data_IF_073025537004
#
_entry.id   IF_073025537004
#
_cell.length_a   1.000
_cell.length_b   1.000
_cell.length_c   1.000
_cell.angle_alpha   90.00
_cell.angle_beta   90.00
_cell.angle_gamma   90.00
#
_symmetry.space_group_name_H-M   'P 1'
#
loop_
_entity.id
_entity.type
_entity.pdbx_description
1 polymer ?
#
# COMPACT_ATOMS: atom_id res chain seq x y z
N UNK A 1 -30.81 40.37 39.41
CA UNK A 1 -30.29 38.94 39.63
C UNK A 1 -29.78 38.60 38.37
N UNK A 2 -28.88 39.01 37.32
CA UNK A 2 -27.65 38.48 37.23
C UNK A 2 -28.11 36.65 36.18
N UNK A 3 -27.87 36.97 34.69
CA UNK A 3 -26.72 36.12 34.45
C UNK A 3 -27.05 34.85 33.91
N UNK A 4 -27.30 34.02 32.40
CA UNK A 4 -26.07 34.30 31.65
C UNK A 4 -26.49 34.32 29.93
N UNK A 5 -25.89 34.94 29.45
CA UNK A 5 -25.81 35.25 27.83
C UNK A 5 -25.14 33.46 27.41
N UNK A 6 -25.50 32.54 26.81
CA UNK A 6 -24.19 32.37 25.46
C UNK A 6 -24.74 31.02 24.83
N UNK A 7 -24.78 32.39 23.18
CA UNK A 7 -25.12 31.42 22.05
C UNK A 7 -25.39 29.53 21.59
N UNK A 8 -25.80 29.07 21.20
CA UNK A 8 -25.59 27.35 20.13
C UNK A 8 -25.45 27.98 18.85
N UNK A 9 -24.01 27.69 18.75
CA UNK A 9 -23.59 28.13 17.51
C UNK A 9 -23.49 26.38 17.00
N UNK A 10 -24.18 26.31 16.16
CA UNK A 10 -24.82 24.44 15.31
C UNK A 10 -23.92 24.40 14.82
N UNK A 11 -22.62 23.76 14.94
CA UNK A 11 -21.90 23.34 14.04
C UNK A 11 -22.33 21.59 13.81
N UNK A 12 -23.00 21.45 12.81
CA UNK A 12 -23.31 20.02 11.96
C UNK A 12 -21.70 19.79 11.42
N UNK A 13 -21.33 19.03 12.32
CA UNK A 13 -19.60 17.95 11.54
C UNK A 13 -20.39 16.68 11.07
N UNK A 14 -20.31 16.78 9.85
CA UNK A 14 -20.59 15.77 8.73
C UNK A 14 -18.78 14.53 9.01
N UNK A 15 -19.06 13.82 10.17
CA UNK A 15 -18.37 12.79 10.19
C UNK A 15 -18.53 11.53 9.28
N UNK A 16 -17.94 11.34 8.23
CA UNK A 16 -17.82 10.16 7.77
C UNK A 16 -16.44 9.45 8.19
N UNK A 17 -16.49 8.74 8.96
CA UNK A 17 -15.04 8.08 9.27
C UNK A 17 -15.48 6.76 9.57
N UNK A 18 -14.47 5.79 7.91
CA UNK A 18 -14.11 4.46 8.09
C UNK A 18 -12.58 3.84 8.74
N UNK A 19 -12.90 2.17 9.54
CA UNK A 19 -12.03 2.24 10.29
C UNK A 19 -12.33 0.74 10.17
N UNK A 20 -10.75 0.04 10.01
CA UNK A 20 -9.68 0.30 9.84
C UNK A 20 -9.04 -1.19 9.31
N UNK A 21 -7.91 -1.52 8.23
CA UNK A 21 -7.50 -2.44 7.69
C UNK A 21 -6.34 -2.12 7.67
N UNK A 22 -5.40 -2.48 8.16
CA UNK A 22 -3.65 -2.74 8.11
C UNK A 22 -3.24 -3.05 6.50
N UNK A 23 -2.91 -2.58 5.71
CA UNK A 23 -1.86 -3.87 4.73
C UNK A 23 -0.70 -4.99 5.42
N UNK A 24 0.33 -5.34 4.42
CA UNK A 24 1.66 -5.91 5.20
C UNK A 24 2.14 -4.42 5.93
N UNK A 25 2.74 -5.22 7.53
CA UNK A 25 3.07 -4.36 8.08
C UNK A 25 4.51 -3.94 7.26
N UNK A 26 4.92 -2.72 7.57
CA UNK A 26 6.15 -2.11 6.64
C UNK A 26 7.03 -3.38 6.71
N UNK A 27 7.70 -3.94 7.67
CA UNK A 27 9.13 -5.30 7.35
C UNK A 27 8.21 -6.09 6.35
N UNK A 28 7.53 -6.40 6.09
CA UNK A 28 6.58 -7.30 5.55
C UNK A 28 6.78 -6.63 4.09
N UNK A 29 6.26 -5.71 3.28
CA UNK A 29 6.47 -4.78 2.42
C UNK A 29 7.86 -4.84 1.94
N UNK A 30 8.41 -4.46 2.56
CA UNK A 30 10.15 -4.22 2.18
C UNK A 30 10.89 -5.73 1.71
N UNK A 31 10.36 -6.60 2.53
CA UNK A 31 10.68 -7.96 2.25
C UNK A 31 10.45 -8.56 1.20
N UNK A 32 9.21 -8.46 0.67
CA UNK A 32 8.62 -8.60 -0.43
C UNK A 32 9.75 -7.71 -1.46
N UNK A 33 9.67 -6.83 -1.47
CA UNK A 33 10.39 -5.89 -2.24
C UNK A 33 11.92 -6.31 -2.64
N UNK A 34 12.63 -6.54 -1.46
CA UNK A 34 13.69 -6.71 -0.83
C UNK A 34 13.81 -8.50 -2.54
N UNK A 35 13.36 -9.27 -1.80
CA UNK A 35 13.26 -10.53 -2.24
C UNK A 35 13.08 -10.52 -4.26
N UNK A 36 11.90 -9.49 -4.91
CA UNK A 36 11.62 -9.71 -5.57
C UNK A 36 13.31 -9.11 -6.46
N UNK A 37 13.62 -7.90 -6.09
CA UNK A 37 14.79 -7.11 -6.47
C UNK A 37 16.26 -8.27 -6.05
N UNK A 38 16.22 -9.39 -5.14
CA UNK A 38 17.51 -10.24 -4.85
C UNK A 38 17.01 -11.02 -6.30
N UNK A 39 15.65 -11.52 -7.03
CA UNK A 39 15.36 -12.51 -7.87
C UNK A 39 15.47 -12.01 -9.32
N UNK A 40 15.60 -10.46 -9.43
CA UNK A 40 16.42 -9.98 -10.87
C UNK A 40 16.77 -11.27 -11.35
N UNK A 41 17.02 -11.05 -12.77
CA UNK A 41 18.14 -11.27 -13.48
C UNK A 41 20.02 -10.60 -13.43
N UNK A 42 20.58 -11.27 -13.53
CA UNK A 42 21.99 -10.09 -13.48
C UNK A 42 21.59 -9.04 -14.67
N UNK A 43 20.90 -9.07 -15.59
CA UNK A 43 20.87 -8.11 -16.40
C UNK A 43 19.99 -6.81 -16.30
N UNK A 44 18.57 -7.49 -15.42
CA UNK A 44 17.28 -6.67 -14.95
C UNK A 44 18.73 -5.73 -13.71
N UNK A 45 19.17 -6.39 -13.01
CA UNK A 45 19.85 -5.73 -11.94
C UNK A 45 20.69 -4.79 -11.79
N UNK A 46 21.41 -4.92 -13.18
CA UNK A 46 22.54 -4.06 -13.55
C UNK A 46 21.60 -2.63 -14.35
N UNK A 47 20.62 -2.85 -15.08
CA UNK A 47 19.47 -1.33 -15.08
C UNK A 47 19.18 -0.83 -14.05
N UNK A 48 18.57 -1.72 -13.12
CA UNK A 48 17.80 -1.02 -11.99
C UNK A 48 19.34 -0.25 -10.99
N UNK A 49 20.15 -1.00 -11.18
CA UNK A 49 21.18 -0.50 -10.42
C UNK A 49 22.31 1.14 -10.89
N UNK A 50 21.77 1.15 -11.95
CA UNK A 50 22.41 2.31 -12.95
C UNK A 50 21.27 3.61 -12.52
N UNK A 51 19.63 3.20 -12.76
CA UNK A 51 18.63 3.71 -12.70
C UNK A 51 18.81 4.56 -11.55
N UNK A 52 19.04 3.84 -10.12
CA UNK A 52 19.28 4.10 -8.62
C UNK A 52 20.33 5.36 -8.84
N UNK A 53 21.24 5.05 -9.32
CA UNK A 53 22.73 5.74 -9.10
C UNK A 53 22.41 6.95 -9.80
N UNK A 54 21.55 7.06 -10.78
CA UNK A 54 21.31 8.36 -11.08
C UNK A 54 20.35 9.21 -10.71
N UNK A 55 18.85 8.79 -9.69
CA UNK A 55 17.99 8.74 -9.17
C UNK A 55 18.30 9.43 -7.59
N UNK A 56 19.57 9.17 -7.31
CA UNK A 56 20.03 9.13 -6.03
C UNK A 56 21.10 10.42 -6.15
N UNK A 57 21.12 11.19 -7.22
CA UNK A 57 22.32 12.54 -7.14
C UNK A 57 21.58 13.76 -6.35
N UNK A 58 22.26 14.13 -5.49
CA UNK A 58 21.70 14.94 -4.52
C UNK A 58 21.30 14.61 -3.21
N UNK A 59 20.98 13.60 -3.21
CA UNK A 59 19.95 12.60 -2.31
C UNK A 59 21.25 11.84 -1.61
N UNK A 60 22.54 11.73 -1.55
CA UNK A 60 23.44 10.24 -1.03
C UNK A 60 23.13 10.49 0.62
N UNK A 61 22.75 11.37 1.08
CA UNK A 61 22.99 11.34 2.43
C UNK A 61 21.64 10.72 3.34
N UNK A 62 20.43 10.29 2.04
CA UNK A 62 19.29 9.84 2.26
C UNK A 62 18.93 8.67 1.97
N UNK A 63 19.27 8.52 0.89
CA UNK A 63 19.47 7.19 0.27
C UNK A 63 20.51 5.82 0.15
N UNK A 64 20.58 4.90 0.18
CA UNK A 64 21.71 3.87 0.56
C UNK A 64 22.04 3.84 -0.63
N UNK A 65 23.58 3.72 -0.82
CA UNK A 65 24.19 3.54 -2.50
C UNK A 65 24.12 2.01 -3.25
N UNK A 66 23.63 1.34 -2.42
CA UNK A 66 22.83 0.04 -3.16
C UNK A 66 21.31 0.35 -3.22
N UNK A 67 20.52 -0.39 -4.52
CA UNK A 67 19.41 -0.33 -4.63
C UNK A 67 18.55 -1.15 -3.34
N UNK A 68 20.05 -2.08 -2.70
CA UNK A 68 18.64 -2.64 -1.75
C UNK A 68 19.58 -3.10 -0.43
N UNK A 69 19.72 -2.44 0.27
CA UNK A 69 19.92 -2.91 2.09
C UNK A 69 19.70 -4.53 2.20
N UNK A 70 20.63 -5.21 2.51
CA UNK A 70 19.76 -6.68 2.81
C UNK A 70 19.61 -7.05 4.12
N UNK A 71 19.78 -6.00 5.45
CA UNK A 71 19.52 -5.96 6.78
C UNK A 71 18.88 -4.97 7.18
N UNK A 72 18.55 -3.88 6.52
CA UNK A 72 18.27 -2.20 7.06
C UNK A 72 18.12 -2.72 9.16
N UNK A 73 18.99 -2.32 9.44
CA UNK A 73 19.18 -2.20 10.79
C UNK A 73 18.34 -1.32 11.94
N UNK A 74 18.10 -1.53 13.16
CA UNK A 74 17.63 -0.38 13.82
C UNK A 74 18.69 0.85 13.66
N UNK A 75 17.81 2.39 13.51
CA UNK A 75 18.46 3.39 13.72
C UNK A 75 19.12 3.62 12.12
N UNK A 76 17.80 3.33 11.24
CA UNK A 76 18.72 3.64 9.67
C UNK A 76 18.87 4.88 9.67
N UNK A 77 19.97 5.74 8.88
CA UNK A 77 20.34 7.35 8.61
C UNK A 77 19.94 6.86 7.15
N UNK A 78 19.77 5.74 6.07
CA UNK A 78 19.42 6.26 4.96
C UNK A 78 18.63 4.91 4.69
N UNK A 79 17.58 5.70 3.41
CA UNK A 79 16.42 4.05 3.15
C UNK A 79 17.12 3.71 1.92
N UNK A 80 16.52 2.28 1.50
CA UNK A 80 17.13 1.25 0.04
C UNK A 80 15.54 1.80 -0.34
N UNK A 81 15.61 1.17 -2.03
CA UNK A 81 14.32 1.31 -2.68
C UNK A 81 13.44 0.16 -2.16
N UNK A 82 13.70 -0.82 -1.09
CA UNK A 82 12.79 -1.95 -0.85
C UNK A 82 12.05 -0.77 0.18
N UNK A 83 12.37 0.29 0.81
CA UNK A 83 11.72 0.46 1.86
C UNK A 83 10.75 1.62 1.44
N UNK A 84 10.45 2.22 0.18
CA UNK A 84 9.77 3.20 -0.46
C UNK A 84 8.59 2.03 -0.17
N UNK A 85 7.95 1.16 -1.10
CA UNK A 85 6.75 -0.03 -0.88
C UNK A 85 6.16 0.40 0.18
N UNK A 86 7.12 0.05 1.65
CA UNK A 86 6.70 0.19 2.88
C UNK A 86 6.11 1.27 3.36
N UNK A 87 6.54 2.28 2.61
CA UNK A 87 6.26 3.80 3.52
C UNK A 87 5.10 3.85 2.43
N UNK A 88 4.99 3.73 0.90
CA UNK A 88 3.54 4.17 0.53
C UNK A 88 1.94 3.39 1.41
N UNK A 89 1.27 4.28 0.78
CA UNK A 89 -0.20 3.35 1.07
C UNK A 89 -0.30 3.89 3.17
N UNK A 90 0.36 3.49 3.69
CA UNK A 90 0.59 3.57 5.01
C UNK A 90 0.91 4.44 5.76
N UNK A 91 2.06 5.46 5.78
CA UNK A 91 3.21 6.18 5.60
C UNK A 91 2.90 7.33 4.79
N UNK A 92 1.99 7.76 3.88
CA UNK A 92 2.13 8.50 2.45
C UNK A 92 0.29 8.12 2.06
N UNK A 93 0.24 9.74 0.97
CA UNK A 93 -1.24 9.56 0.33
C UNK A 93 -0.83 9.24 -0.77
N UNK A 94 0.67 9.48 -1.54
CA UNK A 94 0.47 9.56 -3.22
C UNK A 94 2.25 9.70 -3.22
N UNK A 95 2.93 9.15 -4.30
CA UNK A 95 4.03 9.03 -4.69
C UNK A 95 4.94 10.39 -4.56
N UNK A 96 4.13 11.52 -4.71
CA UNK A 96 4.81 12.69 -4.72
C UNK A 96 5.24 13.03 -3.05
N UNK A 97 3.81 12.93 -2.36
CA UNK A 97 4.00 12.83 -0.41
C UNK A 97 4.84 11.85 0.00
N UNK A 98 5.08 10.59 -0.67
CA UNK A 98 5.83 9.30 -0.19
C UNK A 98 7.19 10.12 -0.61
N UNK A 99 7.64 10.44 -1.80
CA UNK A 99 8.77 10.90 -1.88
C UNK A 99 9.84 11.94 -1.24
N UNK A 100 8.58 13.21 -0.82
CA UNK A 100 8.66 14.11 -0.12
C UNK A 100 9.74 13.74 1.31
N UNK A 101 8.36 12.64 2.39
CA UNK A 101 9.01 11.94 3.22
C UNK A 101 10.24 11.12 3.29
N UNK A 102 10.71 10.53 2.41
CA UNK A 102 11.55 9.94 2.02
C UNK A 102 13.11 10.92 2.04
N UNK A 103 12.69 11.68 1.45
CA UNK A 103 14.13 12.61 0.82
C UNK A 103 14.22 13.90 1.85
N UNK A 104 13.02 14.12 2.29
CA UNK A 104 13.02 15.43 3.27
C UNK A 104 12.67 15.47 5.02
N UNK A 105 11.85 14.51 5.38
CA UNK A 105 11.91 14.22 6.55
C UNK A 105 11.83 13.67 7.65
N UNK A 106 12.69 13.81 8.65
CA UNK A 106 13.68 13.13 9.56
C UNK A 106 12.68 11.57 10.20
N UNK A 107 11.31 12.11 10.74
CA UNK A 107 10.36 11.31 10.91
C UNK A 107 10.33 9.90 10.36
N UNK A 108 9.96 9.76 8.80
CA UNK A 108 10.63 8.51 8.41
C UNK A 108 11.56 7.66 8.59
N UNK A 109 12.94 7.80 8.89
CA UNK A 109 13.60 7.01 9.15
C UNK A 109 13.65 6.74 10.57
N UNK A 110 12.71 7.49 11.31
CA UNK A 110 12.01 6.48 12.94
C UNK A 110 10.74 5.93 12.92
N UNK A 111 10.30 6.13 11.90
CA UNK A 111 9.20 4.63 10.94
C UNK A 111 9.95 3.49 10.78
N UNK A 112 11.15 3.78 9.73
CA UNK A 112 11.65 3.23 9.30
C UNK A 112 12.87 1.72 10.49
N UNK A 113 13.44 2.70 11.70
CA UNK A 113 13.64 2.10 12.59
C UNK A 113 12.27 1.08 13.77
N UNK A 114 11.53 1.79 13.56
CA UNK A 114 10.25 1.06 14.54
C UNK A 114 9.64 -0.30 13.63
N UNK A 115 9.95 -0.13 12.41
CA UNK A 115 9.88 -1.39 11.51
C UNK A 115 10.42 -2.41 12.11
N UNK A 116 12.05 -2.47 11.88
CA UNK A 116 13.26 -2.99 12.43
C UNK A 116 13.21 -3.42 13.37
N UNK A 117 12.60 -2.58 14.51
CA UNK A 117 12.53 -3.28 15.72
C UNK A 117 11.24 -4.48 16.06
N UNK A 118 10.11 -3.77 15.24
CA UNK A 118 9.38 -4.81 15.30
C UNK A 118 9.02 -6.16 14.67
N UNK A 119 10.24 -6.18 13.57
CA UNK A 119 10.75 -7.60 13.17
C UNK A 119 11.46 -8.25 13.87
N UNK A 120 12.26 -7.69 14.51
CA UNK A 120 12.97 -7.94 15.64
C UNK A 120 11.99 -8.79 16.79
N UNK A 121 11.18 -8.12 17.15
CA UNK A 121 10.02 -8.43 18.15
C UNK A 121 8.90 -9.67 17.84
N UNK A 122 8.73 -9.65 16.55
CA UNK A 122 7.78 -10.32 16.19
C UNK A 122 9.06 -11.79 16.00
N UNK A 123 9.94 -12.20 15.53
CA UNK A 123 10.88 -12.95 15.45
C UNK A 123 10.80 -13.45 16.81
N UNK A 124 11.62 -12.52 18.08
CA UNK A 124 11.59 -13.17 19.47
C UNK A 124 10.42 -13.61 20.01
N UNK A 125 9.14 -13.49 19.29
CA UNK A 125 7.84 -13.65 20.15
C UNK A 125 7.66 -15.33 20.53
N UNK A 126 7.37 -16.32 21.04
CA UNK A 126 7.14 -17.70 21.63
C UNK A 126 6.12 -17.81 22.23
N UNK A 127 4.94 -16.98 21.86
CA UNK A 127 3.90 -17.12 21.80
C UNK A 127 2.63 -16.22 21.12
N UNK A 128 1.35 -16.16 20.88
CA UNK A 128 0.50 -15.63 20.49
C UNK A 128 0.46 -14.29 21.71
N UNK A 129 -0.23 -14.05 22.43
CA UNK A 129 0.45 -13.21 23.52
C UNK A 129 1.43 -12.06 22.98
N UNK A 130 2.30 -12.68 23.20
CA UNK A 130 3.70 -11.90 22.71
C UNK A 130 4.02 -11.18 21.46
N UNK A 131 3.71 -12.38 20.78
CA UNK A 131 3.37 -11.46 19.29
C UNK A 131 2.60 -10.68 19.32
N UNK A 132 1.26 -10.84 19.25
CA UNK A 132 -0.10 -9.55 19.64
C UNK A 132 0.83 -8.02 20.01
N UNK A 133 1.65 -8.11 21.18
CA UNK A 133 1.50 -7.38 21.98
C UNK A 133 2.77 -6.76 21.61
N UNK A 134 3.61 -7.18 20.68
CA UNK A 134 4.55 -6.73 19.49
C UNK A 134 3.82 -5.58 18.43
N UNK A 135 3.09 -6.35 17.69
CA UNK A 135 1.91 -5.57 16.70
C UNK A 135 1.77 -4.32 17.43
N UNK A 136 1.00 -4.18 18.63
CA UNK A 136 0.34 -3.12 19.45
C UNK A 136 1.29 -1.90 20.42
N UNK A 137 2.26 -2.47 20.64
CA UNK A 137 3.74 -1.58 20.81
C UNK A 137 4.51 -0.82 19.64
N UNK A 138 4.49 -1.58 18.41
CA UNK A 138 4.58 -0.86 17.28
C UNK A 138 3.55 0.30 17.03
N UNK A 139 2.37 -0.82 16.79
CA UNK A 139 1.09 0.28 16.33
C UNK A 139 1.09 2.16 17.39
N UNK A 140 1.55 1.79 18.68
CA UNK A 140 1.43 2.67 19.84
C UNK A 140 2.81 3.75 18.80
N UNK A 141 3.91 2.86 18.57
CA UNK A 141 5.36 3.91 18.44
C UNK A 141 4.89 4.55 16.52
N UNK A 142 4.24 3.91 16.13
CA UNK A 142 3.93 4.37 14.58
C UNK A 142 2.75 5.79 14.75
N UNK A 143 2.23 5.79 15.54
CA UNK A 143 1.42 6.78 15.84
C UNK A 143 1.85 8.09 16.32
N UNK A 144 2.97 7.89 17.31
CA UNK A 144 3.44 9.25 18.18
C UNK A 144 4.17 9.77 16.90
N UNK A 145 4.78 8.93 15.87
CA UNK A 145 5.76 9.19 15.14
C UNK A 145 5.23 10.08 13.88
N UNK A 146 4.22 9.13 13.47
CA UNK A 146 3.06 9.52 12.53
C UNK A 146 2.08 9.57 12.34
N UNK A 147 1.63 10.89 13.52
CA UNK A 147 0.24 11.09 13.63
C UNK A 147 -0.83 10.98 12.73
N UNK A 148 -1.17 10.79 11.67
CA UNK A 148 -1.65 10.62 10.74
C UNK A 148 -1.90 8.73 10.31
N UNK A 149 -0.75 8.43 10.45
CA UNK A 149 -0.83 6.84 11.08
C UNK A 149 -2.02 6.37 10.91
N UNK A 150 -3.11 6.29 11.43
CA UNK A 150 -4.51 5.73 11.80
C UNK A 150 -5.26 6.33 10.35
N UNK A 151 -5.22 7.72 10.29
CA UNK A 151 -6.09 8.28 9.45
C UNK A 151 -6.10 7.71 7.99
N UNK A 152 -5.05 7.37 7.69
CA UNK A 152 -4.26 7.25 6.34
C UNK A 152 -4.55 5.91 6.00
N UNK A 153 -4.55 4.38 6.67
CA UNK A 153 -4.99 3.51 6.33
C UNK A 153 -6.67 3.38 6.98
N UNK A 154 -7.14 3.82 7.50
CA UNK A 154 -8.64 4.36 7.50
C UNK A 154 -9.28 4.95 6.57
N UNK A 155 -8.55 5.65 5.65
CA UNK A 155 -9.75 6.82 4.72
C UNK A 155 -10.75 5.93 3.82
N UNK A 156 -10.35 5.06 3.40
CA UNK A 156 -11.44 4.20 1.96
C UNK A 156 -10.78 2.43 2.26
N UNK A 157 -11.19 2.20 1.07
CA UNK A 157 -10.79 0.90 0.84
C UNK A 157 -9.65 0.60 -0.08
N UNK A 158 -9.11 1.42 -0.39
CA UNK A 158 -7.64 1.40 -1.15
C UNK A 158 -6.95 0.19 -1.10
N UNK A 159 -6.75 -0.21 0.19
CA UNK A 159 -5.81 -1.26 0.37
C UNK A 159 -6.22 -2.92 -0.26
N UNK A 160 -7.59 -3.21 0.11
CA UNK A 160 -7.91 -3.96 -0.48
C UNK A 160 -8.57 -4.54 -2.21
N UNK A 161 -8.76 -5.52 -1.97
CA UNK A 161 -9.61 -6.11 -3.34
C UNK A 161 -10.60 -5.54 -3.64
N UNK A 162 -11.23 -4.88 -4.83
CA UNK A 162 -12.22 -5.13 -5.23
C UNK A 162 -13.23 -6.80 -5.38
N UNK A 163 -13.97 -6.26 -4.83
CA UNK A 163 -15.06 -7.55 -4.60
C UNK A 163 -15.43 -8.07 -6.22
N UNK A 164 -15.31 -9.25 -6.60
CA UNK A 164 -15.94 -9.66 -7.69
C UNK A 164 -17.39 -9.78 -7.61
N UNK A 165 -18.05 -9.45 -9.55
CA UNK A 165 -19.64 -8.82 -8.82
C UNK A 165 -20.07 -10.89 -9.35
N UNK A 166 -18.97 -11.49 -10.30
CA UNK A 166 -19.64 -12.93 -10.80
C UNK A 166 -18.60 -13.76 -10.63
N UNK A 167 -19.07 -15.19 -10.82
CA UNK A 167 -17.43 -16.32 -10.34
C UNK A 167 -16.96 -16.62 -11.37
N UNK A 168 -17.67 -16.29 -12.42
CA UNK A 168 -17.32 -16.33 -13.91
C UNK A 168 -16.23 -14.93 -14.61
N UNK A 169 -15.87 -13.88 -13.71
CA UNK A 169 -15.67 -13.21 -13.76
C UNK A 169 -13.86 -13.21 -14.74
N UNK A 170 -13.22 -12.60 -15.73
CA UNK A 170 -11.59 -13.21 -15.76
C UNK A 170 -11.15 -12.02 -15.48
N UNK A 171 -10.14 -12.43 -15.43
CA UNK A 171 -8.51 -11.33 -15.50
C UNK A 171 -8.77 -9.66 -15.75
N UNK A 172 -9.32 -10.18 -17.12
CA UNK A 172 -9.04 -8.52 -18.12
C UNK A 172 -10.54 -7.74 -17.41
N UNK A 173 -11.46 -8.41 -17.28
CA UNK A 173 -12.97 -8.06 -17.11
C UNK A 173 -12.78 -7.31 -15.53
N UNK A 174 -11.96 -7.83 -14.70
CA UNK A 174 -11.81 -7.43 -13.03
C UNK A 174 -10.76 -6.29 -13.39
N UNK A 175 -10.25 -6.55 -14.08
CA UNK A 175 -8.63 -5.04 -14.53
C UNK A 175 -9.30 -4.00 -14.84
N UNK A 176 -10.44 -3.72 -16.22
CA UNK A 176 -11.69 -2.69 -16.29
C UNK A 176 -12.18 -2.49 -14.92
N UNK A 177 -13.07 -3.62 -14.23
CA UNK A 177 -13.69 -2.74 -13.03
C UNK A 177 -13.16 -2.28 -12.30
N UNK A 178 -12.26 -2.65 -12.04
CA UNK A 178 -11.20 -1.86 -10.44
C UNK A 178 -10.83 -0.68 -11.30
N UNK A 179 -10.43 -0.56 -12.21
CA UNK A 179 -10.40 1.00 -13.28
C UNK A 179 -11.46 2.07 -13.22
N UNK A 180 -12.41 1.39 -13.26
CA UNK A 180 -13.40 2.08 -13.88
C UNK A 180 -14.32 3.40 -12.76
N UNK A 181 -14.39 4.25 -13.62
CA UNK A 181 -14.91 5.61 -12.74
C UNK A 181 -15.89 5.32 -12.23
N UNK A 182 -15.74 5.66 -10.79
CA UNK A 182 -17.04 5.32 -9.44
C UNK A 182 -16.68 4.20 -9.25
N UNK A 183 -15.45 3.18 -9.60
CA UNK A 183 -15.64 2.41 -8.58
C UNK A 183 -14.38 2.45 -7.49
N UNK A 184 -15.61 1.83 -6.53
CA UNK A 184 -15.15 1.60 -5.36
C UNK A 184 -12.78 1.67 -5.10
N UNK A 185 -12.44 2.71 -4.79
CA UNK A 185 -10.79 3.02 -5.04
C UNK A 185 -10.56 1.26 -4.01
N UNK A 186 -9.34 0.86 -5.24
CA UNK A 186 -9.24 -0.69 -4.52
C UNK A 186 -7.54 -0.70 -5.14
N UNK A 187 -6.74 -1.97 -4.73
CA UNK A 187 -5.64 -1.60 -4.76
C UNK A 187 -4.89 -1.99 -6.09
N UNK A 188 -5.54 -3.10 -6.93
CA UNK A 188 -5.45 -3.34 -7.95
C UNK A 188 -5.43 -1.98 -8.96
N UNK A 189 -6.37 -1.18 -8.76
CA UNK A 189 -6.82 0.36 -9.79
C UNK A 189 -5.85 1.27 -9.11
N UNK A 190 -5.17 1.48 -7.65
CA UNK A 190 -4.00 2.03 -7.32
C UNK A 190 -3.05 1.76 -7.89
N UNK A 191 -3.29 0.46 -7.81
CA UNK A 191 -1.70 -0.15 -8.59
C UNK A 191 -1.16 -0.02 -9.84
N UNK A 192 -2.47 -0.36 -11.00
CA UNK A 192 -2.69 0.03 -12.16
C UNK A 192 -2.09 1.58 -12.59
N UNK A 193 -3.13 2.16 -11.66
CA UNK A 193 -2.53 3.61 -11.88
C UNK A 193 -1.39 4.39 -11.86
N UNK A 194 -0.42 3.90 -10.35
CA UNK A 194 1.20 4.27 -10.31
C UNK A 194 1.75 4.14 -11.62
N UNK A 195 1.33 2.56 -11.64
CA UNK A 195 2.54 1.26 -12.81
C UNK A 195 2.41 1.77 -13.71
N UNK A 196 1.21 2.51 -14.75
CA UNK A 196 1.30 3.10 -15.50
C UNK A 196 2.16 4.17 -15.64
N UNK A 197 1.67 5.30 -14.70
CA UNK A 197 2.47 6.57 -14.32
C UNK A 197 4.26 6.40 -14.77
N UNK A 198 4.76 5.08 -13.79
CA UNK A 198 5.93 4.98 -13.83
C UNK A 198 6.56 4.22 -15.22
N UNK A 199 5.59 3.81 -15.90
CA UNK A 199 6.18 3.20 -17.25
C UNK A 199 6.23 3.91 -18.34
N UNK A 200 5.56 5.12 -18.01
CA UNK A 200 5.11 5.93 -19.50
C UNK A 200 6.53 7.18 -19.23
N UNK A 201 6.75 7.09 -17.93
CA UNK A 201 8.03 8.40 -17.41
C UNK A 201 9.28 7.65 -17.50
N UNK A 202 9.55 6.34 -17.52
CA UNK A 202 10.39 5.50 -17.75
C UNK A 202 10.46 5.41 -18.81
N UNK A 203 9.78 4.96 -20.11
CA UNK A 203 9.41 5.27 -21.45
C UNK A 203 10.18 6.77 -21.89
N UNK A 204 9.58 8.04 -21.70
CA UNK A 204 9.78 9.32 -22.03
C UNK A 204 11.46 9.13 -21.77
N UNK A 205 12.38 8.56 -20.20
CA UNK A 205 13.70 8.71 -20.05
C UNK A 205 14.52 8.23 -20.97
N UNK A 206 13.80 6.92 -21.59
CA UNK A 206 14.75 6.28 -22.83
C UNK A 206 14.60 7.21 -24.63
N UNK A 207 13.34 7.66 -24.35
CA UNK A 207 12.98 8.50 -25.82
C UNK A 207 13.63 9.46 -25.86
N UNK A 208 13.88 10.62 -24.91
CA UNK A 208 13.89 11.76 -25.04
C UNK A 208 15.31 12.24 -24.34
N UNK A 209 15.75 13.72 -25.48
CA UNK A 209 17.33 13.55 -25.06
C UNK A 209 17.10 14.85 -23.97
N UNK A 210 17.27 14.28 -22.80
CA UNK A 210 16.93 14.94 -21.60
C UNK A 210 18.67 15.41 -20.80
N UNK A 211 18.61 16.67 -20.12
CA UNK A 211 19.88 16.81 -19.26
C UNK A 211 19.92 15.86 -18.17
N UNK A 212 21.19 16.22 -17.44
CA UNK A 212 21.62 15.10 -16.68
C UNK A 212 20.97 15.15 -15.26
N UNK A 213 20.12 16.22 -14.94
CA UNK A 213 19.32 17.02 -14.45
C UNK A 213 17.83 16.90 -14.51
N UNK A 214 17.42 16.79 -15.76
CA UNK A 214 16.31 16.23 -16.38
C UNK A 214 16.01 14.60 -16.30
N UNK A 215 16.78 13.82 -16.15
CA UNK A 215 17.11 12.69 -16.10
C UNK A 215 16.79 12.10 -15.04
N UNK A 216 17.81 12.54 -14.23
CA UNK A 216 17.80 12.17 -12.51
C UNK A 216 16.64 12.06 -12.15
N UNK A 217 15.76 13.69 -12.23
CA UNK A 217 14.62 13.85 -11.39
C UNK A 217 13.48 13.18 -12.21
N UNK A 218 13.21 12.80 -13.34
CA UNK A 218 12.34 11.76 -14.27
C UNK A 218 12.54 10.95 -13.48
N UNK A 219 13.63 9.77 -13.13
CA UNK A 219 13.72 8.66 -13.14
C UNK A 219 13.74 8.28 -11.66
N UNK A 220 13.72 9.46 -10.46
CA UNK A 220 13.78 9.74 -9.10
C UNK A 220 11.81 9.51 -8.92
N UNK A 221 11.25 10.21 -10.21
CA UNK A 221 9.62 10.17 -9.98
C UNK A 221 9.12 9.02 -10.39
N UNK A 222 9.76 7.91 -11.20
CA UNK A 222 9.23 7.03 -11.93
C UNK A 222 9.45 5.76 -10.97
N UNK A 223 10.56 5.59 -10.42
CA UNK A 223 10.95 5.01 -9.22
C UNK A 223 9.61 5.29 -8.09
N UNK A 224 9.30 6.62 -8.00
CA UNK A 224 8.53 6.63 -6.95
C UNK A 224 7.33 6.46 -7.03
N UNK A 225 6.29 6.64 -8.44
CA UNK A 225 5.24 5.99 -9.03
C UNK A 225 5.51 4.34 -8.59
N UNK A 226 6.35 3.76 -9.23
CA UNK A 226 6.69 2.33 -9.12
C UNK A 226 6.25 1.38 -7.75
N UNK A 227 7.10 2.12 -6.91
CA UNK A 227 7.32 1.78 -5.77
C UNK A 227 5.96 2.49 -5.38
N UNK A 228 4.88 2.77 -5.25
CA UNK A 228 3.87 3.42 -4.73
C UNK A 228 3.19 2.60 -5.19
N UNK A 229 3.24 2.18 -6.42
CA UNK A 229 2.03 1.01 -7.36
C UNK A 229 2.62 -0.36 -6.59
N UNK A 230 3.89 -0.90 -6.27
CA UNK A 230 3.92 -2.26 -5.87
C UNK A 230 3.39 -2.15 -4.35
N UNK A 231 3.22 -1.36 -3.65
CA UNK A 231 2.64 -1.51 -2.24
C UNK A 231 1.31 -2.00 -2.73
N UNK A 232 0.15 -1.49 -3.26
CA UNK A 232 -0.89 -2.13 -3.58
C UNK A 232 -1.26 -3.18 -4.06
N UNK A 233 -0.04 -3.69 -5.05
CA UNK A 233 0.29 -4.89 -5.04
C UNK A 233 0.94 -5.68 -4.53
N UNK A 234 1.23 -5.93 -3.73
CA UNK A 234 1.39 -6.18 -2.17
C UNK A 234 0.44 -6.75 -1.11
N UNK A 235 -0.52 -5.40 -1.24
CA UNK A 235 -1.65 -5.66 -0.20
C UNK A 235 -2.54 -6.50 -1.01
N UNK A 236 -2.40 -7.09 -2.81
CA UNK A 236 -3.40 -7.98 -2.73
C UNK A 236 -3.19 -9.13 -2.34
N UNK A 237 -1.89 -9.59 -1.66
CA UNK A 237 -1.49 -10.72 -1.27
C UNK A 237 -2.00 -11.11 0.67
N UNK A 238 -2.37 -9.65 1.23
CA UNK A 238 -2.97 -10.03 2.74
C UNK A 238 -4.34 -11.11 2.18
N UNK A 239 -4.13 -11.82 2.92
CA UNK A 239 -5.21 -12.23 3.03
C UNK A 239 -6.65 -11.86 3.67
N UNK A 240 -6.11 -11.15 4.52
CA UNK A 240 -7.56 -9.97 4.98
C UNK A 240 -8.03 -8.65 3.44
N UNK A 241 -7.10 -8.75 2.89
CA UNK A 241 -6.78 -7.69 2.15
C UNK A 241 -7.75 -8.52 0.60
N UNK A 242 -7.22 -9.54 0.50
CA UNK A 242 -8.01 -10.57 -0.80
C UNK A 242 -8.97 -11.38 -0.33
N UNK A 243 -9.36 -10.87 1.26
CA UNK A 243 -11.07 -11.38 1.44
C UNK A 243 -12.02 -10.65 0.62
N UNK A 244 -11.70 -9.41 0.96
CA UNK A 244 -12.60 -8.64 0.06
C UNK A 244 -13.10 -6.87 1.12
N UNK A 245 -13.79 -6.08 0.76
CA UNK A 245 -14.54 -4.65 1.10
C UNK A 245 -15.78 -4.74 1.74
N UNK A 246 -16.17 -5.80 2.32
CA UNK A 246 -17.56 -6.14 2.90
C UNK A 246 -17.94 -5.76 4.29
N UNK A 247 -19.17 -5.14 4.68
CA UNK A 247 -19.65 -4.88 5.63
C UNK A 247 -19.26 -3.88 6.20
N UNK A 248 -19.82 -3.44 7.82
CA UNK A 248 -19.14 -2.46 8.40
C UNK A 248 -18.18 -2.61 8.97
N UNK A 249 -17.39 -1.93 9.29
CA UNK A 249 -16.10 -1.43 9.79
C UNK A 249 -15.05 -2.32 10.68
N UNK A 250 -16.16 -3.04 11.63
CA UNK A 250 -16.56 -3.73 12.42
C UNK A 250 -16.47 -5.55 11.74
N UNK A 251 -17.27 -5.65 10.86
CA UNK A 251 -16.69 -6.49 10.31
C UNK A 251 -15.86 -6.72 9.24
N UNK A 252 -15.25 -5.43 8.42
CA UNK A 252 -14.11 -5.44 7.52
C UNK A 252 -13.18 -5.89 9.02
N UNK A 253 -13.15 -5.16 9.58
CA UNK A 253 -11.59 -5.00 10.79
C UNK A 253 -11.63 -7.02 11.23
N UNK A 254 -12.83 -7.09 11.92
CA UNK A 254 -12.51 -8.54 11.97
C UNK A 254 -12.62 -9.60 11.02
N UNK A 255 -12.94 -9.73 9.87
CA UNK A 255 -12.34 -10.81 8.83
C UNK A 255 -11.06 -10.79 8.40
N UNK A 256 -10.16 -9.45 8.42
CA UNK A 256 -8.90 -9.08 7.74
C UNK A 256 -8.28 -9.53 9.13
N UNK A 257 -8.22 -9.13 9.81
CA UNK A 257 -7.49 -9.80 11.10
C UNK A 257 -7.77 -11.15 11.55
N UNK A 258 -9.06 -12.14 10.84
CA UNK A 258 -9.20 -13.71 11.10
C UNK A 258 -8.09 -14.06 9.86
N UNK A 259 -8.64 -13.53 8.59
CA UNK A 259 -7.92 -14.12 7.40
C UNK A 259 -6.41 -13.95 7.54
N UNK A 260 -5.77 -13.00 7.74
CA UNK A 260 -4.18 -12.42 8.08
C UNK A 260 -3.77 -13.33 9.06
N UNK A 261 -4.74 -14.10 10.31
CA UNK A 261 -3.82 -14.65 11.38
C UNK A 261 -4.18 -15.96 11.01
N UNK A 262 -4.91 -16.79 10.40
CA UNK A 262 -5.76 -18.01 10.31
C UNK A 262 -5.28 -18.51 8.92
N UNK A 263 -5.35 -17.70 8.22
CA UNK A 263 -4.68 -17.80 6.80
C UNK A 263 -6.16 -17.75 5.50
N UNK A 264 -6.21 -17.38 4.69
CA UNK A 264 -7.36 -17.53 3.30
C UNK A 264 -6.49 -18.86 2.63
N UNK A 265 -7.66 -19.75 2.13
CA UNK A 265 -7.11 -20.49 1.17
C UNK A 265 -7.72 -19.95 -0.33
N UNK A 266 -7.03 -19.53 -1.75
CA UNK A 266 -7.72 -18.96 -2.42
C UNK A 266 -6.88 -19.72 -3.48
N UNK A 267 -7.25 -19.40 -4.95
CA UNK A 267 -6.93 -19.44 -6.34
C UNK A 267 -6.47 -18.31 -6.69
N UNK A 268 -5.34 -18.33 -7.52
CA UNK A 268 -4.74 -17.63 -8.63
C UNK A 268 -5.70 -17.17 -9.77
N UNK A 269 -6.10 -16.51 -10.60
CA UNK A 269 -6.11 -16.42 -11.81
C UNK A 269 -5.63 -17.09 -13.25
N UNK A 270 -4.65 -17.70 -12.76
CA UNK A 270 -3.97 -18.68 -13.65
C UNK A 270 -4.32 -20.03 -13.07
N UNK A 271 -5.49 -20.04 -11.91
CA UNK A 271 -5.71 -21.70 -11.38
C UNK A 271 -4.74 -22.03 -10.27
N UNK A 272 -3.48 -21.23 -9.77
CA UNK A 272 -2.88 -22.12 -8.84
C UNK A 272 -3.48 -21.61 -7.57
N UNK A 273 -3.65 -22.68 -6.46
CA UNK A 273 -3.86 -22.75 -5.31
C UNK A 273 -3.01 -22.49 -4.48
N UNK A 274 -2.93 -21.78 -3.46
CA UNK A 274 -2.48 -20.95 -2.65
C UNK A 274 -3.16 -20.81 -1.26
N UNK A 275 -2.28 -20.54 -0.23
CA UNK A 275 -3.11 -20.48 1.27
C UNK A 275 -2.19 -18.91 1.46
N UNK A 276 -2.73 -17.84 1.92
CA UNK A 276 -2.19 -16.62 2.14
C UNK A 276 -2.10 -16.36 3.67
N UNK A 277 -1.84 -15.73 4.02
CA UNK A 277 -1.74 -14.94 5.80
C UNK A 277 -0.95 -13.85 5.27
N UNK A 278 -0.43 -12.72 6.23
CA UNK A 278 -0.18 -11.25 6.36
C UNK A 278 -0.15 -10.55 7.48
N UNK A 279 -0.05 -8.98 7.09
CA UNK A 279 -0.28 -8.14 8.76
C UNK A 279 0.02 -8.81 9.57
N UNK A 280 1.88 -9.00 9.78
CA UNK A 280 2.29 -9.60 10.81
C UNK A 280 2.42 -11.43 10.92
N UNK A 281 1.66 -11.71 10.49
CA UNK A 281 1.67 -12.84 9.84
C UNK A 281 2.17 -13.42 8.96
N UNK A 282 3.04 -12.64 7.73
CA UNK A 282 3.31 -13.11 6.69
C UNK A 282 4.86 -14.37 6.98
N UNK A 283 4.34 -15.59 5.92
CA UNK A 283 5.06 -16.53 5.90
C UNK A 283 6.26 -16.47 4.83
N UNK A 284 7.64 -16.93 5.22
CA UNK A 284 8.15 -16.85 4.26
C UNK A 284 7.51 -17.35 2.64
N UNK A 285 7.00 -18.37 2.55
CA UNK A 285 5.86 -18.80 1.27
C UNK A 285 5.16 -17.50 1.11
N UNK A 286 4.51 -17.23 1.55
CA UNK A 286 3.49 -15.68 1.47
C UNK A 286 4.83 -14.67 0.34
N UNK A 287 5.76 -14.52 1.03
CA UNK A 287 6.44 -13.53 0.85
C UNK A 287 7.62 -13.82 -1.28
N UNK A 288 7.52 -15.15 -0.73
CA UNK A 288 8.17 -16.13 -2.27
C UNK A 288 7.43 -15.70 -3.09
N UNK A 289 5.90 -15.82 -2.80
CA UNK A 289 4.45 -16.10 -3.72
C UNK A 289 4.39 -14.33 -3.90
N UNK A 290 4.12 -13.32 -3.22
CA UNK A 290 4.25 -12.15 -3.61
C UNK A 290 5.33 -11.33 -4.22
N UNK A 291 6.65 -12.01 -4.08
CA UNK A 291 7.68 -11.40 -4.99
C UNK A 291 7.53 -11.45 -6.55
N UNK A 292 6.83 -12.60 -6.84
CA UNK A 292 6.90 -12.90 -8.07
C UNK A 292 5.84 -12.12 -9.26
N UNK A 293 4.41 -11.61 -9.05
CA UNK A 293 4.24 -10.44 -9.46
C UNK A 293 5.15 -9.16 -9.29
N UNK A 294 5.83 -8.77 -8.26
CA UNK A 294 6.58 -7.29 -7.91
C UNK A 294 7.31 -7.62 -8.79
N UNK A 295 8.11 -8.53 -8.64
CA UNK A 295 9.24 -8.75 -9.94
C UNK A 295 8.94 -8.62 -11.18
N UNK A 296 7.86 -8.77 -11.83
CA UNK A 296 7.41 -8.72 -13.49
C UNK A 296 6.99 -7.48 -13.42
N UNK A 297 6.58 -6.89 -12.19
CA UNK A 297 5.98 -5.50 -12.31
C UNK A 297 7.29 -4.31 -12.37
N UNK A 298 8.52 -4.78 -11.64
CA UNK A 298 9.95 -3.85 -11.89
C UNK A 298 10.46 -4.11 -12.87
N UNK A 299 10.56 -5.40 -13.88
CA UNK A 299 10.89 -6.16 -14.69
C UNK A 299 10.41 -5.58 -16.04
N UNK A 300 8.82 -4.95 -16.16
CA UNK A 300 8.07 -4.22 -17.36
C UNK A 300 8.20 -2.57 -17.28
N UNK A 301 8.56 -1.91 -15.74
CA UNK A 301 9.83 -0.88 -15.53
C UNK A 301 10.46 -0.45 -16.19
N UNK A 302 11.78 -1.79 -15.89
CA UNK A 302 12.99 -2.18 -16.20
C UNK A 302 12.85 -2.08 -18.10
N UNK A 303 12.09 -2.57 -18.60
CA UNK A 303 11.93 -2.99 -20.12
C UNK A 303 11.73 -1.68 -20.65
N UNK A 304 11.07 -0.93 -19.90
CA UNK A 304 10.26 0.47 -20.62
C UNK A 304 11.64 1.64 -20.40
N UNK A 305 12.64 1.33 -18.96
CA UNK A 305 13.67 2.20 -18.96
C UNK A 305 14.95 1.76 -19.74
N UNK A 306 14.88 0.59 -20.58
CA UNK A 306 16.04 0.25 -21.42
C UNK A 306 15.29 0.05 -22.95
N UNK A 307 14.17 0.85 -23.20
CA UNK A 307 13.44 0.38 -24.42
C UNK A 307 13.24 -0.74 -25.09
N UNK A 308 13.25 -1.66 -24.05
CA UNK A 308 12.85 -3.15 -24.77
C UNK A 308 11.02 -3.00 -25.31
N UNK A 309 10.66 -2.53 -24.31
CA UNK A 309 9.14 -1.81 -25.02
C UNK A 309 9.30 -0.59 -24.99
N UNK A 310 8.68 0.07 -25.68
CA UNK A 310 7.99 1.47 -25.80
C UNK A 310 6.93 1.35 -25.61
N UNK A 311 6.15 2.14 -24.79
CA UNK A 311 4.91 2.73 -24.68
C UNK A 311 4.65 4.03 -25.08
N UNK A 312 3.49 4.36 -25.36
CA UNK A 312 2.95 5.81 -25.58
C UNK A 312 3.06 7.25 -24.39
N UNK A 313 3.96 7.16 -24.32
CA UNK A 313 3.91 8.53 -23.27
C UNK A 313 3.47 9.50 -23.55
N UNK A 314 2.75 9.90 -25.09
CA UNK A 314 2.22 11.13 -25.47
C UNK A 314 1.15 11.20 -25.47
N UNK A 315 0.33 9.40 -25.04
CA UNK A 315 -1.22 8.74 -25.16
C UNK A 315 -2.33 10.40 -24.69
N UNK A 316 -2.82 10.39 -25.48
CA UNK A 316 -4.14 11.63 -24.82
C UNK A 316 -3.70 12.70 -25.02
N UNK A 317 -2.31 13.08 -25.54
CA UNK A 317 -1.63 14.66 -25.38
C UNK A 317 -1.10 14.98 -23.75
N UNK A 318 -1.15 13.86 -22.57
CA UNK A 318 -1.03 14.02 -21.46
C UNK A 318 1.06 14.89 -21.67
N UNK A 319 1.16 15.77 -20.49
CA UNK A 319 1.90 16.75 -20.49
C UNK A 319 2.37 15.74 -19.06
N UNK A 320 3.57 14.71 -19.41
CA UNK A 320 4.10 14.14 -18.29
C UNK A 320 5.24 14.59 -17.74
N UNK A 321 5.16 15.20 -16.29
CA UNK A 321 6.03 15.97 -15.90
C UNK A 321 6.89 15.17 -15.15
N UNK A 322 8.00 15.39 -15.08
CA UNK A 322 9.20 14.88 -14.35
C UNK A 322 9.31 15.27 -12.43
N UNK A 323 8.08 14.78 -12.45
CA UNK A 323 7.81 14.74 -10.83
C UNK A 323 6.61 13.72 -10.70
N UNK A 324 6.81 13.09 -9.42
CA UNK A 324 6.01 12.11 -9.14
C UNK A 324 4.19 12.07 -9.52
N UNK A 325 3.60 11.45 -9.43
CA UNK A 325 1.96 11.54 -9.26
C UNK A 325 1.65 12.25 -8.50
N UNK A 326 0.34 12.89 -8.20
CA UNK A 326 -0.16 13.82 -6.89
C UNK A 326 -1.43 13.27 -6.66
N UNK A 327 -2.16 12.40 -7.06
CA UNK A 327 -2.89 11.42 -6.99
C UNK A 327 -2.80 11.24 -5.87
N UNK A 328 -3.66 11.55 -4.69
CA UNK A 328 -4.17 11.60 -3.48
C UNK A 328 -5.05 9.97 -3.12
N UNK A 329 -4.43 8.95 -3.07
CA UNK A 329 -5.60 7.50 -2.24
C UNK A 329 -5.87 8.00 -1.16
N UNK A 330 -5.45 8.63 -0.52
CA UNK A 330 -6.14 9.18 1.17
C UNK A 330 -7.60 10.37 1.08
N UNK A 331 -7.21 10.77 -0.01
CA UNK A 331 -7.97 12.27 -0.46
C UNK A 331 -9.55 11.47 -1.24
N UNK A 332 -9.73 10.39 -1.70
CA UNK A 332 -10.54 9.57 -2.45
C UNK A 332 -11.45 9.08 -2.03
N UNK A 333 -12.50 8.16 -2.38
CA UNK A 333 -13.07 6.79 -2.19
C UNK A 333 -12.95 5.80 -3.79
N UNK A 334 -13.28 6.97 -4.33
CA UNK A 334 -13.60 6.37 -5.85
C UNK A 334 -12.20 6.60 -6.56
N UNK A 335 -12.25 5.97 -7.69
CA UNK A 335 -11.73 5.73 -8.68
C UNK A 335 -11.83 6.64 -9.09
N UNK A 336 -10.66 8.08 -9.73
CA UNK A 336 -11.14 8.47 -10.96
C UNK A 336 -10.67 8.62 -12.33
N UNK A 337 -11.65 9.14 -13.43
CA UNK A 337 -11.85 8.71 -15.31
C UNK A 337 -10.10 8.79 -15.47
N UNK A 338 -9.65 7.81 -15.88
CA UNK A 338 -8.41 7.96 -16.16
C UNK A 338 -8.30 7.21 -18.06
N UNK A 339 -7.88 7.54 -18.77
CA UNK A 339 -7.73 7.10 -19.85
C UNK A 339 -6.35 6.35 -19.90
N UNK A 340 -6.33 4.72 -20.29
CA UNK A 340 -5.32 4.14 -20.24
C UNK A 340 -4.95 3.84 -21.63
N UNK A 341 -3.74 3.99 -22.43
CA UNK A 341 -3.01 3.27 -23.30
C UNK A 341 -3.60 1.57 -23.74
N UNK A 342 -4.82 1.10 -24.53
CA UNK A 342 -5.02 -0.44 -24.96
C UNK A 342 -3.84 -1.46 -24.48
N UNK A 343 -2.70 -0.71 -25.35
CA UNK A 343 -1.70 -1.47 -25.37
C UNK A 343 -1.29 -1.98 -24.20
N UNK A 344 -1.03 -0.85 -23.27
CA UNK A 344 -0.83 -1.51 -21.57
C UNK A 344 -1.79 -2.51 -20.84
N UNK A 345 -2.86 -2.45 -21.28
CA UNK A 345 -3.53 -3.76 -20.80
C UNK A 345 -3.69 -5.20 -20.86
N UNK A 346 -3.05 -5.40 -21.98
CA UNK A 346 -2.26 -7.03 -21.74
C UNK A 346 -1.29 -7.20 -20.74
N UNK A 347 -0.14 -6.44 -20.92
CA UNK A 347 1.30 -6.24 -19.85
C UNK A 347 0.77 -6.29 -19.12
N UNK A 348 0.07 -5.36 -18.61
CA UNK A 348 -0.51 -5.09 -16.73
C UNK A 348 -1.04 -6.41 -16.55
N UNK A 349 -2.39 -7.17 -17.06
CA UNK A 349 -3.10 -8.10 -17.10
C UNK A 349 -1.85 -9.12 -17.33
N UNK A 350 -0.74 -9.49 -17.45
CA UNK A 350 0.44 -11.06 -17.46
C UNK A 350 0.47 -10.35 -15.71
N UNK A 351 0.98 -9.54 -15.32
CA UNK A 351 1.40 -9.11 -13.83
C UNK A 351 -0.48 -10.37 -12.86
N UNK A 352 -1.41 -9.41 -13.52
CA UNK A 352 -2.19 -9.52 -12.48
C UNK A 352 -3.11 -11.09 -12.51
N UNK A 353 -2.84 -11.96 -13.83
CA UNK A 353 -2.70 -13.30 -14.06
C UNK A 353 -2.45 -13.50 -12.51
N UNK A 354 -1.27 -13.87 -11.89
CA UNK A 354 -0.51 -14.13 -10.92
C UNK A 354 -0.90 -13.64 -9.31
N UNK A 355 -1.91 -13.13 -9.29
CA UNK A 355 -2.39 -12.58 -8.33
C UNK A 355 -3.93 -13.10 -7.53
N UNK A 356 -3.58 -13.07 -6.41
CA UNK A 356 -5.52 -13.98 -5.98
C UNK A 356 -6.31 -13.51 -6.82
N UNK A 357 -7.14 -14.29 -6.36
CA UNK A 357 -8.78 -13.55 -6.96
C UNK A 357 -9.54 -13.63 -6.11
N UNK A 358 -10.32 -11.99 -6.09
CA UNK A 358 -11.08 -11.94 -4.71
C UNK A 358 -12.43 -12.53 -4.33
N UNK A 359 -12.67 -13.00 -3.04
CA UNK A 359 -13.77 -12.79 -3.13
C UNK A 359 -15.13 -12.43 -3.51
N UNK A 360 -16.20 -13.19 -3.73
CA UNK A 360 -17.78 -12.75 -4.30
C UNK A 360 -18.20 -11.71 -3.40
N UNK A 361 -19.07 -10.55 -3.68
CA UNK A 361 -19.47 -9.85 -2.93
C UNK A 361 -20.62 -10.01 -2.02
N UNK A 362 -21.25 -10.78 -2.87
CA UNK A 362 -22.43 -11.34 -2.13
C UNK A 362 -22.47 -12.70 -2.61
N UNK A 363 -23.58 -13.89 -1.78
CA UNK A 363 -24.49 -14.64 -2.52
C UNK A 363 -23.63 -15.99 -2.20
N UNK A 364 -24.28 -16.79 -3.33
CA UNK A 364 -23.31 -18.53 -2.82
C UNK A 364 -22.10 -18.34 -3.35
N UNK A 365 -21.12 -18.81 -2.03
CA UNK A 365 -19.69 -18.72 -2.51
C UNK A 365 -18.98 -17.14 -2.23
N UNK A 366 -19.91 -16.57 -1.11
CA UNK A 366 -19.29 -15.43 -0.67
C UNK A 366 -18.32 -16.15 0.78
N UNK A 367 -17.38 -15.71 0.94
CA UNK A 367 -16.47 -16.11 1.68
C UNK A 367 -17.24 -15.64 3.61
N UNK A 368 -17.00 -16.47 4.43
CA UNK A 368 -17.18 -16.28 6.04
C UNK A 368 -16.61 -15.07 6.25
N UNK A 369 -17.42 -14.52 7.39
CA UNK A 369 -17.15 -12.90 8.09
C UNK A 369 -17.02 -12.82 9.29
N UNK A 370 -16.17 -12.33 9.84
CA UNK A 370 -15.85 -11.89 11.10
C UNK A 370 -16.03 -10.94 11.91
N UNK A 371 -16.71 -10.60 12.92
CA UNK A 371 -16.41 -9.25 13.70
C UNK A 371 -15.91 -9.36 14.60
N UNK A 372 -15.04 -7.95 14.84
CA UNK A 372 -14.32 -7.97 16.23
C UNK A 372 -15.15 -6.29 16.75
N UNK A 373 -15.09 -6.73 18.13
CA UNK A 373 -15.64 -5.34 18.94
C UNK A 373 -14.64 -4.22 18.71
N UNK A 374 -15.45 -3.48 18.54
CA UNK A 374 -15.29 -2.30 18.26
C UNK A 374 -15.69 -0.97 19.42
N UNK A 375 -14.32 -0.77 20.43
CA UNK A 375 -14.39 -0.02 21.32
C UNK A 375 -13.40 1.26 22.16
N UNK A 376 -13.81 2.07 22.86
CA UNK A 376 -12.94 3.36 23.42
C UNK A 376 -12.43 2.22 24.11
N UNK A 377 -10.77 2.49 24.45
CA UNK A 377 -9.99 2.03 25.02
C UNK A 377 -9.48 3.29 25.79
N UNK A 378 -9.52 3.33 27.57
CA UNK A 378 -9.35 4.58 28.17
C UNK A 378 -7.88 3.64 29.07
N UNK A 379 -6.70 4.40 28.92
CA UNK A 379 -5.44 4.10 29.50
C UNK A 379 -4.96 5.14 30.13
N UNK A 380 -5.28 4.58 31.57
CA UNK A 380 -4.64 5.77 32.68
C UNK A 380 -3.07 5.45 32.87
N UNK A 381 -1.91 6.12 32.17
CA UNK A 381 -0.52 5.94 32.68
C UNK A 381 -0.34 7.39 32.74
N UNK A 382 0.50 6.77 34.26
CA UNK A 382 0.57 8.19 34.95
C UNK A 382 1.78 9.04 34.67
N UNK A 383 1.63 9.49 33.24
CA UNK A 383 2.02 10.94 32.57
C UNK A 383 1.14 11.37 32.31
N UNK A 384 0.01 12.53 32.50
CA UNK A 384 -0.75 13.29 31.95
C UNK A 384 -0.55 13.79 30.36
N UNK A 385 -0.66 13.13 29.39
CA UNK A 385 -1.14 13.86 27.88
C UNK A 385 -2.61 13.29 28.09
N UNK A 386 -3.43 14.10 28.52
CA UNK A 386 -4.83 13.72 27.82
C UNK A 386 -5.19 13.70 25.98
N UNK A 387 -5.24 12.71 25.87
CA UNK A 387 -6.20 12.74 24.46
C UNK A 387 -7.80 11.79 23.92
N UNK A 388 -8.54 12.84 23.92
CA UNK A 388 -9.76 12.29 24.15
C UNK A 388 -10.36 11.44 22.34
N UNK A 389 -10.52 9.82 22.68
CA UNK A 389 -11.14 9.98 21.68
C UNK A 389 -12.34 9.37 22.50
N UNK A 390 -13.65 9.80 21.31
CA UNK A 390 -15.32 9.48 21.45
C UNK A 390 -15.31 8.64 20.17
N UNK A 391 -16.27 7.36 21.07
CA UNK A 391 -17.00 6.85 20.14
C UNK A 391 -18.27 6.23 20.46
N UNK A 392 -19.31 6.41 20.92
CA UNK A 392 -20.05 6.13 21.96
C UNK A 392 -21.84 5.83 20.81
N UNK A 393 -22.53 5.08 21.31
CA UNK A 393 -23.84 4.33 21.43
C UNK A 393 -24.63 5.26 20.07
N UNK A 394 -24.88 4.91 18.97
CA UNK A 394 -26.03 5.50 18.00
C UNK A 394 -27.34 5.79 18.31
N UNK A 395 -27.97 6.99 18.57
CA UNK A 395 -29.09 6.82 19.35
C UNK A 395 -30.76 6.02 18.86
N UNK A 396 -29.84 5.37 17.77
CA UNK A 396 -31.30 4.52 17.45
C UNK A 396 -30.91 2.86 17.83
N UNK A 397 -29.93 2.95 18.53
CA UNK A 397 -30.07 1.34 19.54
C UNK A 397 -30.48 1.59 20.28
N UNK A 398 -31.74 0.45 20.44
CA UNK A 398 -32.86 -0.28 21.66
C UNK A 398 -32.90 -1.34 22.45
N UNK A 399 -31.95 -2.15 21.72
CA UNK A 399 -31.90 -4.08 22.54
C UNK A 399 -30.55 -4.44 22.61
N UNK A 400 -30.40 -5.39 23.07
CA UNK A 400 -29.32 -5.59 23.47
C UNK A 400 -29.24 -6.77 22.55
N UNK A 401 -27.92 -7.82 22.23
CA UNK A 401 -27.57 -9.38 21.85
C UNK A 401 -26.45 -9.58 22.71
#
# INVERSE_FOLDING_TARGET
MKLFKQSFVSVVLLFFLSIKAYGWIYPEHRDITLLAIQNLSPEYRSVLDELWAKARTGYEERLTTAVIDATQSVNPTQLDYASWPAISGDHSCSPENMLYNVLQTDWILQVANIAAQLKIDLYESKNRYEHINAIRDSDIKFQRVDPEYATRAGSNNVHFLLARPNADTNVREYLTACLSEGAELNSLGAYTWFHVSALLKASKFFNENLSDEERSALILSALADEAFALHFLQDSFAAGHTAGTWGDASQRKGTHDYYNEKGLEISTWDGRRMILTGDAFMRVNDAELAAIPIRTSIEQFLDAASGKFAFDYQYNNEILKASPDSFSVCANSFMLPREIDPELIDPIAKILVTTPVPGLATGLGELPRFRTELGLFIGAVSSVRGNTVSGGFGTNQSKPG
#
